data_IF_355930249696
#
_entry.id   IF_355930249696
#
_cell.length_a   1.000
_cell.length_b   1.000
_cell.length_c   1.000
_cell.angle_alpha   90.00
_cell.angle_beta   90.00
_cell.angle_gamma   90.00
#
_symmetry.space_group_name_H-M   'P 1'
#
loop_
_entity.id
_entity.type
_entity.pdbx_description
1 polymer ?
#
# COMPACT_ATOMS: atom_id res chain seq x y z
N UNK A 1 -12.41 -37.37 2.32
CA UNK A 1 -11.13 -36.65 1.95
C UNK A 1 -10.92 -35.07 1.98
N UNK A 2 -9.85 -34.40 1.79
CA UNK A 2 -10.22 -33.32 2.34
C UNK A 2 -9.97 -32.38 0.81
N UNK A 3 -10.58 -31.36 0.61
CA UNK A 3 -10.61 -30.88 -0.79
C UNK A 3 -9.38 -30.29 -1.37
N UNK A 4 -9.22 -30.34 -2.33
CA UNK A 4 -8.16 -30.44 -3.25
C UNK A 4 -8.14 -29.09 -3.69
N UNK A 5 -7.17 -27.45 -3.03
CA UNK A 5 -7.15 -26.23 -3.25
C UNK A 5 -6.06 -26.21 -4.43
N UNK A 6 -5.79 -25.41 -5.37
CA UNK A 6 -4.55 -24.40 -5.86
C UNK A 6 -4.55 -22.92 -5.21
N UNK A 7 -3.32 -23.08 -4.87
CA UNK A 7 -3.30 -21.67 -4.54
C UNK A 7 -1.99 -21.10 -5.68
N UNK A 8 -2.41 -20.00 -6.45
CA UNK A 8 -2.09 -19.54 -7.34
C UNK A 8 -1.21 -18.34 -7.13
N UNK A 9 0.00 -18.32 -6.91
CA UNK A 9 0.76 -16.73 -6.60
C UNK A 9 2.04 -16.51 -7.56
N UNK A 10 1.77 -15.82 -8.54
CA UNK A 10 2.78 -15.57 -9.44
C UNK A 10 3.46 -14.88 -8.74
N UNK A 11 4.21 -13.84 -7.77
CA UNK A 11 5.20 -13.33 -7.08
C UNK A 11 5.31 -13.96 -5.15
N UNK A 12 6.26 -13.67 -4.81
CA UNK A 12 6.11 -14.15 -3.29
C UNK A 12 6.98 -12.83 -2.87
N UNK A 13 6.52 -12.07 -2.71
CA UNK A 13 6.69 -10.68 -2.23
C UNK A 13 5.60 -10.59 -1.01
N UNK A 14 5.91 -9.01 -0.45
CA UNK A 14 5.35 -9.30 1.11
C UNK A 14 3.68 -8.90 1.16
N UNK A 15 3.20 -8.71 -0.07
CA UNK A 15 1.77 -8.77 -0.15
C UNK A 15 1.48 -10.24 -0.14
N UNK A 16 1.83 -10.81 -1.05
CA UNK A 16 1.65 -12.39 -1.29
C UNK A 16 1.74 -13.21 -0.33
N UNK A 17 2.73 -13.11 0.87
CA UNK A 17 3.14 -13.66 2.05
C UNK A 17 1.66 -13.50 2.89
N UNK A 18 1.73 -12.31 2.95
CA UNK A 18 0.71 -11.55 3.71
C UNK A 18 -0.75 -12.18 4.08
N UNK A 19 -1.09 -12.47 2.34
CA UNK A 19 -2.31 -13.04 1.75
C UNK A 19 -2.11 -14.47 2.26
N UNK A 20 -1.22 -15.41 1.55
CA UNK A 20 -1.09 -16.41 2.12
C UNK A 20 -1.28 -17.12 3.91
N UNK A 21 -0.83 -16.10 4.61
CA UNK A 21 -0.86 -16.04 6.27
C UNK A 21 -2.20 -16.19 6.35
N UNK A 22 -3.30 -15.19 6.11
CA UNK A 22 -4.36 -15.07 6.16
C UNK A 22 -5.12 -15.96 5.61
N UNK A 23 -4.85 -16.49 4.14
CA UNK A 23 -5.55 -17.93 3.76
C UNK A 23 -5.42 -19.11 4.93
N UNK A 24 -4.01 -19.52 5.30
CA UNK A 24 -3.45 -20.15 6.32
C UNK A 24 -4.35 -20.07 7.42
N UNK A 25 -4.35 -18.99 8.00
CA UNK A 25 -5.19 -18.68 9.12
C UNK A 25 -6.66 -19.58 9.22
N UNK A 26 -7.40 -19.25 7.85
CA UNK A 26 -8.24 -19.41 8.02
C UNK A 26 -8.70 -21.16 8.01
N UNK A 27 -7.79 -21.38 7.09
CA UNK A 27 -7.53 -23.12 6.87
C UNK A 27 -7.58 -23.47 8.24
N UNK A 28 -6.52 -23.15 9.13
CA UNK A 28 -6.44 -23.59 10.60
C UNK A 28 -6.90 -23.68 11.15
N UNK A 29 -8.30 -22.63 11.30
CA UNK A 29 -9.27 -22.73 12.66
C UNK A 29 -10.69 -22.97 12.19
N UNK A 30 -11.24 -23.45 10.61
CA UNK A 30 -12.04 -23.65 10.08
C UNK A 30 -11.78 -25.19 9.40
N UNK A 31 -11.87 -25.27 8.58
CA UNK A 31 -12.14 -27.29 7.39
C UNK A 31 -10.65 -27.25 7.06
N UNK A 32 -9.94 -28.69 7.14
CA UNK A 32 -8.83 -27.95 6.93
C UNK A 32 -8.90 -28.72 5.04
N UNK A 33 -7.91 -28.13 4.52
CA UNK A 33 -7.24 -28.36 2.86
C UNK A 33 -6.48 -29.15 2.40
N UNK A 34 -6.39 -29.50 1.17
CA UNK A 34 -5.12 -30.19 0.60
C UNK A 34 -4.69 -28.70 -0.09
N UNK A 35 -3.98 -28.17 0.47
CA UNK A 35 -3.08 -27.46 -0.67
C UNK A 35 -1.66 -27.99 -1.39
N UNK A 36 -1.90 -27.37 -2.46
CA UNK A 36 -0.55 -27.12 -3.71
C UNK A 36 -0.35 -25.59 -4.28
N UNK A 37 0.90 -25.19 -3.29
CA UNK A 37 0.81 -23.87 -3.82
C UNK A 37 2.18 -23.91 -5.26
N UNK A 38 1.62 -23.02 -6.11
CA UNK A 38 1.87 -22.75 -7.44
C UNK A 38 2.30 -21.58 -7.65
N UNK A 39 3.88 -21.13 -8.23
CA UNK A 39 3.78 -20.13 -9.27
C UNK A 39 4.38 -19.87 -10.42
N UNK A 40 4.61 -18.52 -11.43
CA UNK A 40 5.41 -18.76 -12.57
C UNK A 40 6.21 -19.71 -12.96
N UNK A 41 7.56 -20.32 -11.80
CA UNK A 41 8.68 -20.55 -12.19
C UNK A 41 8.30 -22.19 -12.42
N UNK A 42 6.94 -22.55 -12.24
CA UNK A 42 6.51 -23.84 -12.53
C UNK A 42 5.39 -23.36 -13.36
N UNK A 43 5.24 -23.07 -13.74
CA UNK A 43 3.81 -22.60 -15.04
C UNK A 43 4.26 -21.87 -15.98
N UNK A 44 4.83 -22.77 -17.00
CA UNK A 44 4.97 -22.01 -18.62
C UNK A 44 4.03 -21.42 -18.73
N UNK A 45 3.68 -20.63 -19.97
CA UNK A 45 2.13 -20.35 -20.37
C UNK A 45 0.94 -21.36 -20.98
N UNK A 46 1.57 -22.97 -21.01
CA UNK A 46 0.96 -24.14 -20.72
C UNK A 46 0.28 -23.93 -19.57
N UNK A 47 -0.88 -24.06 -19.46
CA UNK A 47 -1.92 -24.70 -18.65
C UNK A 47 -2.73 -25.36 -18.37
N UNK A 48 -1.98 -26.71 -19.70
CA UNK A 48 -2.44 -28.19 -19.49
C UNK A 48 -2.21 -28.72 -17.95
N UNK A 49 -1.52 -28.70 -17.36
CA UNK A 49 -0.84 -29.18 -16.10
C UNK A 49 -2.69 -28.82 -14.86
N UNK A 50 -3.09 -28.08 -15.43
CA UNK A 50 -4.57 -27.71 -14.75
C UNK A 50 -5.43 -29.28 -14.62
N UNK A 51 -5.17 -29.72 -15.77
CA UNK A 51 -6.31 -31.09 -15.79
C UNK A 51 -5.57 -32.46 -15.68
N UNK A 52 -4.24 -32.27 -14.94
CA UNK A 52 -3.74 -33.41 -14.51
C UNK A 52 -4.18 -33.57 -13.47
N UNK A 53 -5.12 -32.99 -12.72
CA UNK A 53 -5.25 -33.24 -11.37
C UNK A 53 -6.81 -32.83 -10.80
N UNK A 54 -7.12 -33.47 -9.94
CA UNK A 54 -8.73 -33.46 -9.34
C UNK A 54 -8.28 -32.06 -8.33
N UNK A 55 -9.03 -30.95 -8.97
CA UNK A 55 -8.96 -29.64 -8.03
C UNK A 55 -10.40 -29.34 -7.75
N UNK A 56 -10.82 -28.89 -6.43
CA UNK A 56 -11.82 -28.50 -6.03
C UNK A 56 -12.02 -26.97 -5.98
N UNK A 57 -11.51 -26.05 -5.88
CA UNK A 57 -11.14 -24.64 -5.92
C UNK A 57 -9.64 -24.07 -6.44
N UNK A 58 -9.94 -23.01 -6.77
CA UNK A 58 -8.16 -21.83 -7.17
C UNK A 58 -8.29 -20.82 -6.71
N UNK A 59 -7.75 -20.50 -5.78
CA UNK A 59 -7.58 -18.90 -5.30
C UNK A 59 -5.93 -18.34 -5.86
N UNK A 60 -6.14 -17.31 -6.55
CA UNK A 60 -5.43 -16.87 -7.61
C UNK A 60 -4.68 -15.71 -7.24
N UNK A 61 -3.25 -15.11 -7.05
CA UNK A 61 -2.82 -13.56 -6.94
C UNK A 61 -1.83 -13.46 -7.83
N UNK A 62 -2.49 -12.08 -8.94
CA UNK A 62 -1.43 -11.58 -9.85
C UNK A 62 -1.48 -12.48 -10.76
N UNK A 63 -2.09 -13.48 -10.93
CA UNK A 63 -2.43 -14.36 -12.03
C UNK A 63 -2.73 -14.05 -13.50
N UNK A 64 -1.73 -14.87 -14.81
CA UNK A 64 -2.03 -13.91 -15.96
C UNK A 64 -3.76 -14.21 -16.41
N UNK A 65 -3.99 -13.12 -17.14
CA UNK A 65 -5.51 -13.33 -17.71
C UNK A 65 -5.74 -14.59 -18.71
N UNK A 66 -4.97 -15.69 -19.22
CA UNK A 66 -4.60 -16.54 -19.76
C UNK A 66 -4.95 -17.76 -18.63
N UNK A 67 -4.59 -17.82 -17.76
CA UNK A 67 -4.70 -18.27 -16.38
C UNK A 67 -6.04 -18.42 -15.83
N UNK A 68 -6.15 -17.20 -15.54
CA UNK A 68 -8.16 -17.01 -14.98
C UNK A 68 -8.89 -17.80 -16.34
N UNK A 69 -8.59 -17.46 -17.47
CA UNK A 69 -9.56 -17.95 -18.22
C UNK A 69 -9.74 -19.79 -18.84
N UNK A 70 -8.26 -20.22 -18.52
CA UNK A 70 -7.76 -21.55 -18.53
C UNK A 70 -8.25 -22.54 -17.34
N UNK A 71 -8.61 -21.52 -16.02
CA UNK A 71 -9.17 -22.38 -14.82
C UNK A 71 -10.87 -21.80 -14.75
N UNK A 72 -11.57 -20.86 -15.48
CA UNK A 72 -12.81 -20.74 -15.11
C UNK A 72 -13.43 -21.64 -16.33
N UNK A 73 -12.85 -22.31 -17.39
CA UNK A 73 -12.95 -23.57 -18.53
C UNK A 73 -13.00 -25.19 -17.05
N UNK A 74 -12.71 -25.02 -16.52
CA UNK A 74 -13.07 -26.16 -15.27
C UNK A 74 -13.90 -26.38 -14.29
N UNK A 75 -14.74 -25.19 -14.69
CA UNK A 75 -16.04 -25.11 -13.76
C UNK A 75 -15.95 -24.62 -12.08
N UNK A 76 -14.85 -24.92 -11.91
CA UNK A 76 -14.54 -24.34 -10.29
C UNK A 76 -14.63 -23.73 -9.76
N UNK A 77 -14.85 -23.35 -8.52
CA UNK A 77 -14.75 -22.35 -7.89
C UNK A 77 -13.32 -21.71 -8.24
N UNK A 78 -13.36 -20.32 -7.88
CA UNK A 78 -12.20 -19.31 -8.46
C UNK A 78 -12.37 -18.23 -7.69
N UNK A 79 -11.50 -18.12 -7.09
CA UNK A 79 -11.17 -16.71 -6.70
C UNK A 79 -9.95 -16.03 -6.81
N UNK A 80 -10.15 -14.61 -7.12
CA UNK A 80 -8.92 -13.76 -7.85
C UNK A 80 -8.60 -12.16 -7.11
N UNK A 81 -7.52 -12.17 -6.18
CA UNK A 81 -7.10 -11.58 -5.54
C UNK A 81 -6.30 -10.64 -6.15
N UNK A 82 -6.26 -10.96 -7.54
CA UNK A 82 -5.17 -9.74 -8.82
C UNK A 82 -6.49 -8.38 -8.49
N UNK A 83 -5.40 -7.02 -8.59
CA UNK A 83 -5.94 -5.56 -8.78
C UNK A 83 -6.56 -5.15 -10.11
N UNK A 84 -7.04 -6.13 -10.95
CA UNK A 84 -7.50 -6.11 -12.30
C UNK A 84 -8.57 -6.09 -13.05
N UNK A 85 -9.28 -5.43 -13.60
CA UNK A 85 -10.38 -5.29 -14.19
C UNK A 85 -10.92 -6.16 -15.20
N UNK A 86 -10.20 -6.89 -15.40
CA UNK A 86 -10.54 -8.01 -16.31
C UNK A 86 -11.96 -9.11 -15.85
N UNK A 87 -12.96 -8.70 -16.35
CA UNK A 87 -14.12 -9.45 -15.68
C UNK A 87 -14.26 -10.92 -16.21
N UNK A 88 -13.87 -12.34 -15.82
CA UNK A 88 -14.17 -13.24 -16.06
C UNK A 88 -15.13 -13.87 -15.63
N UNK A 89 -15.93 -13.42 -14.85
CA UNK A 89 -17.21 -14.02 -14.30
C UNK A 89 -16.35 -15.06 -12.90
N UNK A 90 -15.79 -14.68 -12.46
CA UNK A 90 -15.07 -15.33 -10.96
C UNK A 90 -15.44 -14.06 -9.83
N UNK A 91 -15.50 -14.73 -8.60
CA UNK A 91 -15.11 -14.32 -7.78
C UNK A 91 -13.54 -13.23 -7.36
N UNK A 92 -14.02 -12.17 -7.15
CA UNK A 92 -12.88 -11.30 -6.73
C UNK A 92 -12.90 -10.87 -5.07
N UNK A 93 -11.20 -10.80 -4.48
CA UNK A 93 -10.93 -9.71 -3.45
C UNK A 93 -9.75 -9.12 -3.66
N UNK A 94 -9.99 -7.81 -3.31
CA UNK A 94 -9.12 -6.83 -3.43
C UNK A 94 -9.32 -5.82 -3.08
N UNK A 95 -7.75 -4.66 -2.89
CA UNK A 95 -8.05 -3.40 -2.09
C UNK A 95 -9.23 -2.67 -2.58
N UNK A 96 -9.75 -1.93 -1.47
CA UNK A 96 -10.80 -0.62 -1.78
C UNK A 96 -9.73 0.49 -2.00
N UNK A 97 -9.53 1.14 -3.46
CA UNK A 97 -8.49 1.78 -4.22
C UNK A 97 -9.18 3.35 -4.37
N UNK A 98 -10.53 3.55 -3.89
CA UNK A 98 -11.12 4.66 -3.69
C UNK A 98 -10.98 4.83 -1.86
N UNK A 99 -10.90 4.10 -0.91
CA UNK A 99 -11.14 4.35 0.27
C UNK A 99 -9.79 4.42 0.40
N UNK A 100 -8.28 3.98 -0.24
CA UNK A 100 -6.99 3.93 -0.26
C UNK A 100 -6.75 5.76 -1.24
N UNK A 101 -7.60 6.25 -1.44
CA UNK A 101 -7.21 7.36 -2.27
C UNK A 101 -7.72 8.57 -1.60
N UNK A 102 -8.75 8.61 -0.99
CA UNK A 102 -9.83 8.88 0.10
C UNK A 102 -8.89 9.52 1.90
N UNK A 103 -8.17 8.46 2.25
CA UNK A 103 -6.85 8.28 3.44
C UNK A 103 -6.11 9.00 3.15
N UNK A 104 -5.26 8.85 1.71
CA UNK A 104 -4.29 9.72 1.44
C UNK A 104 -4.09 11.03 0.88
N UNK A 105 -5.72 11.53 1.04
CA UNK A 105 -5.66 12.75 0.73
C UNK A 105 -6.19 13.64 2.53
N UNK A 106 -7.01 12.55 3.23
CA UNK A 106 -7.33 13.19 4.98
C UNK A 106 -6.58 13.20 5.26
N UNK A 107 -5.38 12.27 5.05
CA UNK A 107 -3.42 12.06 5.89
C UNK A 107 -2.70 13.58 5.28
N UNK A 108 -2.68 13.86 4.02
CA UNK A 108 -2.38 15.23 3.95
C UNK A 108 -3.02 16.69 4.57
N UNK A 109 -4.41 16.19 4.55
CA UNK A 109 -4.91 17.66 4.72
C UNK A 109 -4.68 17.62 6.38
N UNK A 110 -4.91 16.87 7.36
CA UNK A 110 -4.49 16.68 8.30
C UNK A 110 -3.44 17.43 8.77
N UNK A 111 -1.97 17.23 8.03
CA UNK A 111 -1.03 17.81 8.06
C UNK A 111 -0.75 19.12 7.53
N UNK A 112 -2.37 19.90 7.21
CA UNK A 112 -1.82 21.09 6.72
C UNK A 112 -1.35 21.04 5.33
N UNK A 113 -1.28 20.41 4.54
CA UNK A 113 -0.88 20.44 3.15
C UNK A 113 -2.12 21.70 2.07
N UNK A 114 -1.54 22.13 1.21
CA UNK A 114 -2.36 23.17 0.94
C UNK A 114 -2.08 22.94 -0.70
N UNK A 115 -1.19 22.62 -1.50
CA UNK A 115 -1.17 22.03 -2.89
C UNK A 115 -0.70 20.36 -2.78
N UNK A 116 -1.58 19.51 -3.72
CA UNK A 116 -1.74 18.49 -3.70
C UNK A 116 -1.57 18.31 -5.07
N UNK A 117 -1.07 17.06 -5.41
CA UNK A 117 -0.62 16.07 -6.60
C UNK A 117 -0.80 14.83 -6.56
N UNK A 118 -1.48 13.65 -8.01
CA UNK A 118 -1.40 12.62 -7.96
C UNK A 118 -0.11 12.16 -8.95
N UNK A 119 0.65 11.30 -8.71
CA UNK A 119 1.21 10.69 -10.14
C UNK A 119 0.58 9.03 -10.05
N UNK A 120 0.76 9.10 -10.82
CA UNK A 120 0.06 7.46 -11.24
C UNK A 120 0.02 6.78 -12.68
N UNK A 121 -0.60 6.02 -13.13
CA UNK A 121 -0.93 5.01 -14.72
C UNK A 121 -2.04 5.20 -15.07
N UNK A 122 -2.30 5.81 -16.37
CA UNK A 122 -3.78 6.04 -16.59
C UNK A 122 -4.45 4.81 -17.37
N UNK A 123 -3.55 3.39 -18.00
CA UNK A 123 -4.20 2.20 -18.35
C UNK A 123 -4.45 1.51 -17.12
N UNK A 124 -4.00 1.54 -15.49
CA UNK A 124 -4.04 0.86 -14.47
C UNK A 124 -5.62 1.45 -13.81
N UNK A 125 -6.51 0.25 -13.40
CA UNK A 125 -7.54 0.31 -12.82
C UNK A 125 -7.53 0.83 -11.33
N UNK A 126 -6.49 0.80 -10.76
CA UNK A 126 -6.23 0.53 -9.39
C UNK A 126 -5.88 2.05 -8.71
N UNK A 127 -5.04 2.28 -10.33
CA UNK A 127 -4.25 3.80 -10.23
C UNK A 127 -5.49 5.03 -10.48
N UNK A 128 -6.36 4.36 -11.62
CA UNK A 128 -7.44 5.65 -11.63
C UNK A 128 -8.40 5.82 -10.36
N UNK A 129 -8.55 4.54 -9.96
CA UNK A 129 -9.57 4.38 -8.43
C UNK A 129 -8.66 4.74 -7.52
N UNK A 130 -7.66 5.04 -7.15
CA UNK A 130 -6.78 5.61 -6.01
C UNK A 130 -7.26 7.11 -6.53
N UNK A 131 -6.59 7.43 -7.86
CA UNK A 131 -6.87 9.10 -7.71
C UNK A 131 -7.89 9.84 -8.10
N UNK A 132 -9.07 9.08 -8.48
CA UNK A 132 -10.37 8.97 -8.15
C UNK A 132 -10.89 9.22 -6.83
N UNK A 133 -10.50 8.47 -5.73
CA UNK A 133 -10.93 8.80 -4.06
C UNK A 133 -10.17 9.67 -3.89
N UNK A 134 -8.72 10.06 -4.10
CA UNK A 134 -7.73 11.22 -3.81
C UNK A 134 -8.29 12.94 -3.80
N UNK A 135 -8.64 12.34 -5.24
CA UNK A 135 -9.66 13.85 -5.75
C UNK A 135 -10.81 14.36 -5.02
N UNK A 136 -11.74 13.07 -5.07
CA UNK A 136 -13.06 13.42 -4.22
C UNK A 136 -13.14 13.69 -3.33
N UNK A 137 -11.92 13.10 -2.40
CA UNK A 137 -11.74 13.62 -0.92
C UNK A 137 -11.03 15.15 -0.47
N UNK A 138 -10.05 15.44 -1.47
CA UNK A 138 -9.78 16.91 -1.74
C UNK A 138 -10.49 17.95 -2.61
N UNK A 139 -11.52 17.40 -3.02
CA UNK A 139 -12.68 18.31 -3.98
C UNK A 139 -13.35 18.77 -2.34
N UNK A 140 -13.92 18.00 -1.69
CA UNK A 140 -14.84 17.71 -0.40
C UNK A 140 -14.14 18.74 0.48
N UNK A 141 -12.68 19.12 0.22
CA UNK A 141 -12.48 20.14 1.47
C UNK A 141 -11.95 21.05 0.74
N UNK A 142 -12.36 21.36 -0.54
CA UNK A 142 -12.21 22.62 -1.13
C UNK A 142 -10.46 22.80 -1.57
N UNK A 143 -10.53 21.66 -1.96
CA UNK A 143 -9.14 21.95 -2.65
C UNK A 143 -8.84 21.32 -4.28
N UNK A 144 -7.55 21.25 -4.61
CA UNK A 144 -7.43 21.10 -6.02
C UNK A 144 -6.63 19.96 -6.24
N UNK A 145 -6.35 19.27 -7.15
CA UNK A 145 -5.47 18.52 -7.14
C UNK A 145 -4.84 18.15 -8.78
N UNK A 146 -3.68 18.55 -9.03
CA UNK A 146 -3.16 18.39 -10.45
C UNK A 146 -2.83 16.81 -10.29
N UNK A 147 -2.75 16.51 -11.66
CA UNK A 147 -2.32 15.03 -11.68
C UNK A 147 -0.81 14.83 -12.73
N UNK A 148 -0.19 14.05 -12.80
CA UNK A 148 0.53 13.35 -14.13
C UNK A 148 0.54 12.13 -13.65
N UNK A 149 -0.13 11.35 -14.83
CA UNK A 149 0.00 10.12 -15.36
C UNK A 149 0.62 9.39 -16.77
N UNK A 150 0.94 8.71 -17.06
CA UNK A 150 1.55 7.80 -18.20
C UNK A 150 0.96 6.44 -17.87
N UNK A 151 1.23 5.70 -19.36
CA UNK A 151 1.05 4.40 -19.91
C UNK A 151 1.67 3.87 -18.83
N UNK A 152 1.92 2.73 -17.95
CA UNK A 152 2.08 1.77 -17.45
C UNK A 152 2.93 0.30 -18.85
N UNK A 153 4.20 0.44 -18.88
CA UNK A 153 4.28 -0.32 -20.09
C UNK A 153 3.87 -1.93 -19.50
N UNK A 154 4.03 -2.80 -20.71
CA UNK A 154 3.59 -4.04 -20.22
C UNK A 154 5.22 -4.76 -19.58
N UNK A 155 6.22 -4.37 -19.91
CA UNK A 155 7.74 -4.65 -19.38
C UNK A 155 8.20 -3.21 -19.11
N UNK A 156 8.65 -3.08 -17.96
CA UNK A 156 9.65 -1.85 -17.42
C UNK A 156 10.73 -1.82 -17.66
N UNK A 157 11.87 -1.06 -18.41
CA UNK A 157 12.82 -1.31 -19.10
C UNK A 157 13.09 0.26 -18.27
N UNK A 158 15.30 -0.38 -18.46
CA UNK A 158 15.95 0.80 -17.91
C UNK A 158 15.20 2.75 -18.71
N UNK A 159 15.47 2.30 -20.46
CA UNK A 159 15.11 3.07 -21.13
C UNK A 159 14.01 3.91 -20.69
N UNK A 160 13.03 3.49 -20.82
CA UNK A 160 11.73 3.75 -20.64
C UNK A 160 11.40 4.62 -19.03
N UNK A 161 11.94 4.05 -18.41
CA UNK A 161 11.97 4.14 -16.64
C UNK A 161 12.94 5.56 -16.99
N UNK A 162 14.14 6.28 -17.74
CA UNK A 162 15.10 7.15 -17.36
C UNK A 162 14.08 8.11 -17.92
N UNK A 163 13.45 8.08 -19.24
CA UNK A 163 12.65 9.02 -19.92
C UNK A 163 11.87 9.38 -19.12
N UNK A 164 10.78 8.70 -18.49
CA UNK A 164 9.78 8.50 -17.58
C UNK A 164 10.30 9.74 -16.00
N UNK A 165 11.42 9.48 -15.52
CA UNK A 165 12.13 10.23 -14.69
C UNK A 165 12.41 11.97 -15.16
N UNK A 166 12.90 11.86 -16.22
CA UNK A 166 12.69 13.12 -16.88
C UNK A 166 11.41 13.94 -16.86
N UNK A 167 10.77 13.01 -17.47
CA UNK A 167 9.55 14.11 -17.68
C UNK A 167 8.49 14.18 -16.57
N UNK A 168 8.65 13.45 -15.44
CA UNK A 168 8.24 13.57 -14.31
C UNK A 168 9.04 14.72 -13.33
N UNK A 169 10.49 15.11 -13.50
CA UNK A 169 11.22 16.00 -12.73
C UNK A 169 10.86 17.19 -13.67
N UNK A 170 10.28 17.23 -14.54
CA UNK A 170 9.97 18.46 -15.46
C UNK A 170 8.47 18.96 -14.56
N UNK A 171 7.54 17.90 -14.21
CA UNK A 171 6.24 18.41 -13.93
C UNK A 171 6.34 18.97 -12.49
N UNK A 172 7.38 18.39 -11.73
CA UNK A 172 7.51 18.52 -10.32
C UNK A 172 7.73 19.90 -10.06
N UNK A 173 9.29 20.45 -11.23
CA UNK A 173 9.85 21.78 -11.09
C UNK A 173 8.12 23.04 -11.08
N UNK A 174 7.41 22.44 -12.06
CA UNK A 174 6.12 23.09 -12.15
C UNK A 174 5.11 23.32 -10.68
N UNK A 175 4.85 22.20 -10.23
CA UNK A 175 4.41 22.52 -8.80
C UNK A 175 4.95 23.65 -7.64
N UNK A 176 3.73 24.01 -7.30
CA UNK A 176 4.34 25.26 -5.66
C UNK A 176 4.55 24.41 -4.78
N UNK A 177 6.09 24.69 -4.45
CA UNK A 177 7.02 24.40 -3.31
C UNK A 177 6.15 24.09 -1.91
N UNK A 178 5.79 22.42 -1.24
CA UNK A 178 5.49 22.29 -0.16
C UNK A 178 4.04 21.54 -0.71
N UNK A 179 4.26 21.04 -1.81
CA UNK A 179 3.24 20.06 -2.58
C UNK A 179 3.01 18.98 -1.90
N UNK A 180 2.18 18.33 -1.49
CA UNK A 180 1.62 17.03 -1.38
C UNK A 180 1.37 15.59 -2.25
N UNK A 181 2.46 14.88 -2.62
CA UNK A 181 2.01 14.00 -4.06
C UNK A 181 2.11 12.32 -3.19
N UNK A 182 0.39 12.03 -3.65
CA UNK A 182 0.04 10.47 -3.61
C UNK A 182 0.52 9.66 -5.31
N UNK A 183 1.21 9.06 -4.35
CA UNK A 183 1.42 8.06 -6.14
C UNK A 183 0.83 6.99 -5.92
N UNK A 184 0.51 6.28 -6.85
CA UNK A 184 -0.45 5.34 -7.25
C UNK A 184 0.03 3.78 -6.67
N UNK A 185 0.92 3.61 -6.48
CA UNK A 185 1.86 2.44 -5.80
C UNK A 185 3.61 3.01 -4.79
N UNK A 186 4.11 1.63 -4.43
CA UNK A 186 5.00 2.41 -3.70
C UNK A 186 6.16 2.35 -4.91
N UNK A 187 6.37 1.58 -5.93
CA UNK A 187 7.13 1.69 -7.20
C UNK A 187 6.77 3.22 -7.99
N UNK A 188 5.89 3.63 -7.92
CA UNK A 188 5.36 5.40 -8.60
C UNK A 188 5.87 5.92 -7.34
N UNK A 189 5.83 5.88 -5.77
CA UNK A 189 6.83 6.61 -5.24
C UNK A 189 7.82 7.21 -4.78
N UNK A 190 8.51 5.74 -5.40
CA UNK A 190 10.16 5.98 -5.61
C UNK A 190 10.76 6.44 -6.79
N UNK A 191 9.84 6.53 -7.54
CA UNK A 191 10.18 7.41 -9.20
C UNK A 191 9.89 8.95 -8.91
N UNK A 192 8.68 8.62 -8.05
CA UNK A 192 8.84 10.56 -8.00
C UNK A 192 10.50 10.69 -7.40
N UNK A 193 10.22 10.42 -6.07
CA UNK A 193 11.67 10.71 -5.36
C UNK A 193 12.54 10.69 -6.44
N UNK A 194 13.20 9.64 -6.94
CA UNK A 194 13.84 9.70 -7.83
C UNK A 194 13.97 11.05 -8.71
N UNK A 195 12.61 11.53 -9.58
CA UNK A 195 12.52 12.25 -10.39
C UNK A 195 12.70 13.81 -9.57
N UNK A 196 11.97 13.90 -8.59
CA UNK A 196 12.72 15.18 -7.54
C UNK A 196 13.97 15.47 -7.03
N UNK A 197 14.90 14.35 -6.52
CA UNK A 197 16.13 14.09 -6.71
C UNK A 197 17.17 14.95 -8.11
N UNK A 198 16.14 14.31 -9.26
CA UNK A 198 16.71 14.95 -10.61
C UNK A 198 16.45 16.52 -10.80
N UNK A 199 15.46 16.90 -10.34
CA UNK A 199 14.57 18.36 -10.19
C UNK A 199 15.31 19.25 -9.87
N UNK A 200 16.37 18.76 -8.33
CA UNK A 200 16.98 19.49 -7.70
C UNK A 200 16.03 20.06 -6.54
N UNK A 201 14.65 19.15 -6.64
CA UNK A 201 14.02 19.06 -5.20
C UNK A 201 14.11 18.30 -4.19
N UNK A 202 14.17 18.83 -2.85
CA UNK A 202 14.03 17.92 -1.79
C UNK A 202 12.90 17.28 -1.02
N UNK A 203 13.13 15.86 -0.63
CA UNK A 203 11.95 15.20 0.27
C UNK A 203 11.86 15.32 1.48
N UNK A 204 11.33 15.24 2.08
CA UNK A 204 10.02 15.91 2.20
C UNK A 204 9.68 17.68 2.07
N UNK A 205 10.77 18.52 1.94
CA UNK A 205 10.62 19.87 2.25
C UNK A 205 9.88 20.06 1.19
N UNK A 206 9.98 20.25 -0.15
CA UNK A 206 9.72 20.78 -1.28
C UNK A 206 8.81 20.09 -2.26
N UNK A 207 8.72 19.25 -1.58
CA UNK A 207 7.80 17.82 -2.70
C UNK A 207 7.44 16.57 -1.22
N UNK A 208 6.60 16.54 -0.62
CA UNK A 208 6.11 15.36 -0.28
C UNK A 208 5.13 14.47 -0.24
N UNK A 209 5.94 12.96 -0.66
CA UNK A 209 5.34 11.52 -0.91
C UNK A 209 4.95 11.03 -0.51
N UNK A 210 4.01 10.18 -0.88
CA UNK A 210 2.94 8.85 0.01
C UNK A 210 2.55 8.27 -1.45
N UNK A 211 2.88 6.75 -1.16
CA UNK A 211 3.33 5.39 -1.76
C UNK A 211 1.61 5.19 -1.41
N UNK A 212 1.48 3.42 -1.57
CA UNK A 212 0.53 2.94 -1.37
C UNK A 212 0.83 1.48 -1.60
N UNK A 213 0.19 0.44 -0.88
CA UNK A 213 0.70 -0.87 -0.47
C UNK A 213 1.29 -1.24 0.65
N UNK A 214 2.00 -0.53 0.95
CA UNK A 214 3.10 -0.49 2.23
C UNK A 214 4.15 -1.57 1.70
N UNK A 215 4.29 -1.71 0.52
CA UNK A 215 5.88 -2.69 0.32
C UNK A 215 6.97 -2.47 1.24
N UNK A 216 6.88 -3.17 2.74
CA UNK A 216 8.12 -2.72 3.39
C UNK A 216 9.46 -2.50 2.71
N UNK A 217 10.00 -3.41 1.83
CA UNK A 217 11.20 -3.06 1.21
C UNK A 217 11.55 -2.54 0.29
N UNK A 218 10.27 -2.13 -0.43
CA UNK A 218 10.59 -0.76 -1.39
C UNK A 218 10.58 0.64 -0.50
N UNK A 219 9.53 0.74 0.50
CA UNK A 219 9.65 1.56 1.57
C UNK A 219 10.74 2.28 1.95
N UNK A 220 11.15 0.94 2.58
CA UNK A 220 12.60 1.03 3.31
C UNK A 220 13.92 1.41 2.16
N UNK A 221 14.06 1.10 1.22
CA UNK A 221 14.95 1.58 -0.07
C UNK A 221 15.04 2.80 -0.05
N UNK A 222 13.76 3.07 -0.22
CA UNK A 222 13.33 4.75 -0.67
C UNK A 222 14.30 5.36 0.31
N UNK A 223 15.03 6.88 -0.43
CA UNK A 223 15.97 7.92 0.25
C UNK A 223 15.13 9.22 -0.06
N UNK A 224 14.99 9.84 0.82
CA UNK A 224 13.87 9.54 1.99
C UNK A 224 12.92 8.18 2.02
N UNK A 225 12.74 7.40 3.22
CA UNK A 225 12.05 6.33 3.65
C UNK A 225 10.41 6.45 3.06
N UNK A 226 9.74 5.74 2.32
CA UNK A 226 8.66 5.88 1.67
C UNK A 226 6.97 6.11 2.66
N UNK A 227 6.59 7.05 2.89
CA UNK A 227 5.33 7.13 3.77
C UNK A 227 4.00 5.99 2.69
N UNK A 228 3.17 5.23 3.50
CA UNK A 228 2.64 4.66 2.33
C UNK A 228 1.22 4.15 3.27
N UNK A 229 0.16 3.99 2.58
CA UNK A 229 -1.36 4.03 2.87
C UNK A 229 -0.99 1.93 2.85
N UNK A 230 -1.34 1.47 3.78
CA UNK A 230 -1.19 -0.14 3.90
C UNK A 230 -2.26 -0.44 3.73
N UNK A 231 -2.40 -1.74 2.88
CA UNK A 231 -3.35 -2.54 2.42
C UNK A 231 -3.69 -3.56 3.43
N UNK A 232 -4.62 -4.15 3.64
CA UNK A 232 -5.22 -5.14 4.53
C UNK A 232 -4.89 -6.12 4.17
N UNK A 233 -3.52 -7.09 3.69
CA UNK A 233 -3.31 -8.06 2.47
C UNK A 233 -3.66 -9.40 3.31
N UNK A 234 -3.36 -9.42 4.82
CA UNK A 234 -3.98 -10.79 5.22
C UNK A 234 -5.59 -10.69 5.40
N UNK A 235 -6.12 -9.55 5.85
CA UNK A 235 -7.86 -10.02 5.52
C UNK A 235 -8.33 -10.17 4.20
N UNK A 236 -7.21 -9.92 2.90
CA UNK A 236 -7.93 -10.40 1.83
C UNK A 236 -7.91 -11.81 1.56
N UNK A 237 -6.99 -12.46 2.16
CA UNK A 237 -6.45 -14.03 2.39
C UNK A 237 -7.57 -14.47 3.66
N UNK A 238 -8.20 -14.00 4.60
CA UNK A 238 -8.89 -14.57 5.01
C UNK A 238 -10.26 -14.77 4.78
N UNK A 239 -10.50 -13.37 4.06
CA UNK A 239 -11.80 -13.20 2.99
C UNK A 239 -11.80 -14.45 1.96
N UNK A 240 -10.78 -15.10 1.69
CA UNK A 240 -10.55 -15.84 0.57
C UNK A 240 -10.54 -17.27 0.73
N UNK A 241 -10.40 -17.04 2.06
CA UNK A 241 -10.89 -18.85 2.86
C UNK A 241 -12.01 -18.92 3.06
N UNK A 242 -12.54 -18.09 3.73
CA UNK A 242 -14.15 -17.87 3.89
C UNK A 242 -14.96 -18.30 3.01
N UNK A 243 -14.50 -17.07 1.69
CA UNK A 243 -15.60 -17.56 0.54
C UNK A 243 -15.44 -18.53 -0.10
N UNK A 244 -14.68 -19.10 -0.20
CA UNK A 244 -13.82 -20.28 -0.76
C UNK A 244 -14.99 -21.70 -0.05
N UNK A 245 -14.78 -21.67 1.29
CA UNK A 245 -15.53 -22.44 2.00
C UNK A 245 -17.26 -22.86 1.74
N UNK A 246 -17.83 -21.27 1.54
CA UNK A 246 -18.81 -21.21 1.18
C UNK A 246 -19.00 -22.05 0.02
N UNK A 247 -17.93 -21.32 -1.06
CA UNK A 247 -18.71 -21.69 -2.61
C UNK A 247 -18.31 -23.38 -3.00
N UNK A 248 -17.62 -24.19 -1.90
CA UNK A 248 -16.76 -25.17 -2.02
C UNK A 248 -18.68 -26.29 -1.15
N UNK A 249 -19.36 -25.80 -0.46
CA UNK A 249 -20.25 -25.54 0.23
C UNK A 249 -21.65 -25.85 -0.33
N UNK A 250 -21.59 -24.92 -1.75
CA UNK A 250 -23.01 -24.66 -2.75
C UNK A 250 -23.65 -23.66 -2.09
N UNK A 251 -23.15 -22.74 -1.36
CA UNK A 251 -23.63 -21.44 0.15
C UNK A 251 -23.47 -20.43 -0.61
N UNK A 252 -24.50 -19.72 -0.69
CA UNK A 252 -24.78 -18.10 -1.42
C UNK A 252 -24.46 -17.94 -3.02
N UNK A 253 -24.62 -16.68 -3.37
CA UNK A 253 -24.52 -16.61 -4.92
C UNK A 253 -23.39 -16.04 -5.33
N UNK A 254 -22.58 -16.25 -6.21
CA UNK A 254 -21.16 -16.36 -6.73
C UNK A 254 -21.54 -15.75 -8.42
N UNK A 255 -20.73 -15.07 -8.87
CA UNK A 255 -19.47 -14.41 -8.52
C UNK A 255 -19.59 -13.24 -7.23
N UNK A 256 -18.65 -12.74 -6.33
CA UNK A 256 -18.46 -11.79 -5.56
C UNK A 256 -17.58 -10.75 -6.02
N UNK A 257 -17.48 -9.61 -5.92
CA UNK A 257 -16.80 -8.61 -6.20
C UNK A 257 -16.65 -7.79 -4.60
N UNK A 258 -15.36 -8.63 -3.56
CA UNK A 258 -15.49 -8.12 -2.26
C UNK A 258 -14.27 -6.84 -2.05
N UNK A 259 -14.63 -5.40 -1.56
CA UNK A 259 -13.55 -4.60 -1.66
C UNK A 259 -12.90 -5.04 -0.04
N UNK A 260 -11.89 -4.33 0.28
CA UNK A 260 -10.87 -4.46 1.31
C UNK A 260 -10.58 -3.31 1.98
N UNK A 261 -10.39 -2.53 2.73
CA UNK A 261 -10.78 -1.59 3.77
C UNK A 261 -9.21 -1.33 4.23
N UNK A 262 -8.44 -0.19 3.80
CA UNK A 262 -7.04 -0.06 3.72
C UNK A 262 -6.71 -0.06 5.82
N UNK A 263 -5.77 -0.34 6.21
CA UNK A 263 -5.48 -0.35 7.48
C UNK A 263 -4.94 1.08 8.39
N UNK A 264 -4.67 2.10 7.56
CA UNK A 264 -4.13 3.70 7.64
C UNK A 264 -3.04 3.63 6.87
N UNK A 265 -1.99 5.10 7.38
CA UNK A 265 -1.06 5.38 6.90
C UNK A 265 0.35 4.85 7.79
N UNK A 266 1.20 4.10 7.23
CA UNK A 266 2.47 4.46 7.77
C UNK A 266 3.17 5.70 7.43
N UNK A 267 3.48 5.93 8.58
CA UNK A 267 4.33 7.42 8.46
C UNK A 267 5.65 7.03 8.15
N UNK A 268 6.34 7.22 7.07
CA UNK A 268 8.48 7.79 6.69
C UNK A 268 8.69 9.42 6.54
N UNK A 269 9.98 9.17 6.58
CA UNK A 269 10.72 10.38 6.49
C UNK A 269 9.78 10.85 4.59
N UNK A 270 9.39 10.59 4.26
CA UNK A 270 9.01 11.07 2.76
C UNK A 270 7.85 12.07 2.66
N UNK A 271 7.17 12.40 3.67
CA UNK A 271 6.33 12.95 4.22
C UNK A 271 6.04 14.00 6.00
N UNK A 272 7.44 13.39 6.44
CA UNK A 272 7.48 14.14 7.85
C UNK A 272 8.12 15.24 7.77
N UNK A 273 7.23 16.22 7.54
CA UNK A 273 7.49 17.83 7.40
C UNK A 273 7.62 18.35 8.96
N UNK A 274 6.90 17.56 9.86
CA UNK A 274 7.13 18.01 11.22
C UNK A 274 8.59 18.06 11.59
N UNK A 275 9.19 16.99 11.13
CA UNK A 275 11.09 16.64 11.26
C UNK A 275 11.93 17.66 10.96
N UNK A 276 11.22 18.84 9.98
CA UNK A 276 11.81 20.07 9.75
C UNK A 276 11.42 21.43 9.82
N UNK A 277 9.93 21.76 10.59
CA UNK A 277 9.98 23.21 10.65
C UNK A 277 10.60 23.31 12.37
N UNK A 278 10.97 21.99 12.86
CA UNK A 278 12.09 22.48 13.72
C UNK A 278 12.57 21.07 14.43
N UNK A 279 13.73 21.61 13.99
CA UNK A 279 14.82 20.04 13.85
C UNK A 279 15.17 19.90 15.55
N UNK A 280 14.61 20.59 16.27
CA UNK A 280 14.82 19.68 17.58
C UNK A 280 13.55 19.14 18.27
N UNK A 281 12.33 19.28 17.62
CA UNK A 281 11.00 18.43 17.36
C UNK A 281 11.14 17.42 16.68
N UNK A 282 11.93 17.58 15.72
CA UNK A 282 12.64 15.91 15.07
C UNK A 282 13.19 15.51 15.85
N UNK A 283 14.21 15.41 16.42
CA UNK A 283 15.30 14.66 17.26
C UNK A 283 14.67 14.15 18.17
N UNK A 284 14.07 15.39 18.80
CA UNK A 284 12.74 14.54 20.04
C UNK A 284 11.88 13.26 19.27
N UNK A 285 11.33 13.49 18.08
CA UNK A 285 10.08 12.46 18.15
C UNK A 285 11.70 11.18 17.29
N UNK A 286 12.54 11.21 16.51
CA UNK A 286 13.12 10.53 15.94
C UNK A 286 14.23 9.90 16.90
N UNK A 287 14.00 10.23 18.47
CA UNK A 287 14.35 9.47 19.63
C UNK A 287 13.18 8.86 19.96
N UNK A 288 12.13 9.31 20.45
CA UNK A 288 11.20 8.15 20.83
C UNK A 288 11.18 7.45 19.72
N UNK A 289 10.60 7.43 18.84
CA UNK A 289 10.27 6.40 17.79
C UNK A 289 11.74 5.04 17.85
N UNK A 290 12.82 5.32 17.77
CA UNK A 290 13.95 4.37 17.93
C UNK A 290 14.00 3.87 19.77
N UNK A 291 13.56 4.67 20.65
CA UNK A 291 13.87 4.36 22.40
C UNK A 291 12.72 4.36 22.69
N UNK A 292 11.32 4.01 22.44
CA UNK A 292 10.29 4.32 23.04
C UNK A 292 9.93 2.59 24.15
N UNK A 293 10.24 1.56 23.32
CA UNK A 293 9.97 0.20 24.00
C UNK A 293 11.33 0.41 24.99
N UNK A 294 12.23 1.04 24.92
CA UNK A 294 13.24 0.48 26.38
C UNK A 294 13.19 1.51 27.26
N UNK A 295 11.72 1.93 27.77
CA UNK A 295 11.21 2.64 29.04
C UNK A 295 11.67 4.09 29.03
N UNK A 296 12.09 4.85 27.84
CA UNK A 296 12.32 6.20 27.80
C UNK A 296 11.51 7.02 28.93
N UNK A 297 12.29 8.06 29.03
CA UNK A 297 11.17 9.39 30.23
C UNK A 297 11.62 11.09 29.02
N UNK A 298 10.41 11.65 29.52
CA UNK A 298 10.71 12.94 28.98
C UNK A 298 11.46 13.42 28.82
N UNK A 299 12.75 13.34 30.23
CA UNK A 299 13.83 14.01 30.11
C UNK A 299 14.79 13.46 29.24
N UNK A 300 15.02 12.23 29.18
CA UNK A 300 15.63 11.93 27.66
C UNK A 300 15.51 12.58 26.62
N UNK A 301 14.15 12.94 26.07
CA UNK A 301 13.41 13.61 24.73
C UNK A 301 14.37 14.73 25.01
N UNK A 302 14.05 15.57 26.20
CA UNK A 302 14.62 16.74 26.12
C UNK A 302 16.21 17.02 25.90
N UNK A 303 17.01 16.12 26.83
CA UNK A 303 18.17 16.27 26.38
C UNK A 303 18.85 15.93 24.53
N UNK A 304 17.80 15.28 24.22
CA UNK A 304 18.44 14.92 22.54
C UNK A 304 17.18 15.66 21.74
N UNK A 305 16.73 17.08 22.37
CA UNK A 305 15.73 18.04 22.02
C UNK A 305 16.71 19.15 21.89
N UNK A 306 16.97 19.19 22.48
CA UNK A 306 17.88 20.55 23.35
C UNK A 306 16.75 21.74 23.27
N UNK A 307 16.23 21.52 23.83
CA UNK A 307 14.67 22.58 24.33
C UNK A 307 14.30 22.43 26.24
N UNK A 308 13.78 23.56 26.33
CA UNK A 308 13.44 23.50 27.56
C UNK A 308 12.07 22.62 27.78
N UNK A 309 11.69 21.87 29.14
CA UNK A 309 10.75 21.33 29.09
C UNK A 309 9.33 22.12 28.77
N UNK A 310 9.08 23.36 28.44
CA UNK A 310 7.96 23.91 28.52
C UNK A 310 7.59 24.09 26.98
N UNK A 311 8.87 24.41 26.32
CA UNK A 311 9.44 24.62 24.58
C UNK A 311 8.68 23.29 23.83
N UNK A 312 9.30 22.03 24.33
CA UNK A 312 9.43 20.65 23.96
C UNK A 312 7.40 20.35 24.12
N UNK A 313 7.12 20.60 25.57
CA UNK A 313 5.12 19.97 25.45
C UNK A 313 4.50 20.93 24.47
N UNK A 314 4.95 22.76 24.84
CA UNK A 314 4.48 23.32 23.48
C UNK A 314 4.79 23.39 22.22
N UNK A 315 5.75 23.13 21.40
CA UNK A 315 5.91 22.81 20.15
C UNK A 315 5.31 21.18 19.63
N UNK A 316 5.31 20.31 20.99
CA UNK A 316 4.13 18.72 20.72
C UNK A 316 3.14 19.20 20.02
N UNK A 317 2.57 19.94 21.52
CA UNK A 317 1.34 20.14 20.82
C UNK A 317 0.97 20.61 19.82
N UNK A 318 1.38 21.72 19.62
CA UNK A 318 1.43 22.41 18.24
C UNK A 318 1.75 21.66 16.92
N UNK A 319 2.68 20.70 16.75
CA UNK A 319 3.00 19.95 15.73
C UNK A 319 2.94 18.71 15.54
N UNK A 320 2.96 17.50 16.65
CA UNK A 320 2.56 16.34 16.94
C UNK A 320 0.93 16.48 17.23
N UNK A 321 0.30 17.56 17.72
CA UNK A 321 -1.16 17.40 18.34
C UNK A 321 -1.40 16.47 19.68
N UNK A 322 0.15 16.03 20.34
CA UNK A 322 -0.37 15.82 21.75
C UNK A 322 1.27 15.63 22.44
N UNK A 323 1.16 15.53 23.69
CA UNK A 323 2.10 15.82 24.23
C UNK A 323 3.36 14.85 24.45
N UNK A 324 4.64 15.01 24.35
CA UNK A 324 5.96 14.24 24.72
C UNK A 324 5.47 12.60 24.97
N UNK A 325 4.58 13.19 26.22
CA UNK A 325 4.58 11.76 26.96
C UNK A 325 3.54 11.03 26.34
N UNK A 326 2.62 10.86 25.82
CA UNK A 326 1.49 10.41 25.12
C UNK A 326 2.40 10.27 23.96
N UNK A 327 3.19 10.75 23.09
CA UNK A 327 3.99 10.16 22.02
C UNK A 327 4.63 8.92 22.11
N UNK A 328 5.32 8.84 23.63
CA UNK A 328 6.57 7.94 23.88
C UNK A 328 5.05 6.59 24.00
N UNK A 329 3.80 6.97 24.38
CA UNK A 329 2.85 5.83 24.64
C UNK A 329 2.82 5.74 23.35
N UNK A 330 2.16 6.33 22.71
CA UNK A 330 1.67 5.74 21.07
C UNK A 330 2.35 5.14 20.18
N UNK A 331 4.36 5.69 20.60
CA UNK A 331 5.33 4.93 19.56
C UNK A 331 5.32 3.35 20.48
N UNK A 332 5.20 3.27 21.88
CA UNK A 332 5.18 1.64 22.02
C UNK A 332 4.19 0.66 21.58
N UNK A 333 2.43 1.59 21.77
CA UNK A 333 1.46 0.62 21.34
C UNK A 333 1.94 0.11 19.72
N UNK A 334 2.55 1.20 19.06
CA UNK A 334 2.58 0.93 17.54
C UNK A 334 3.89 0.06 17.12
N UNK A 335 4.42 -0.62 17.89
CA UNK A 335 5.56 -1.39 17.88
C UNK A 335 5.13 -2.50 18.99
N UNK A 336 3.97 -2.91 19.09
CA UNK A 336 3.44 -3.91 20.30
C UNK A 336 2.01 -4.84 19.21
N UNK A 337 1.78 -3.83 18.12
CA UNK A 337 0.77 -3.98 16.88
C UNK A 337 1.35 -4.94 16.13
#
# INVERSE_FOLDING_TARGET
MYPQLLLFFRSRDGESAEILKGVLHHQRTHRPWSISLHGDEQVGTDSSWLQGREWHGVIACNASPLFIEASSKLLLPIIDLSDSSTEYGVSKIRPDNIAIGHLGAEYFIDRKFRNFGFCGYSNLSRSNERREGFVEALELAGKHCTAFEVEHPDAVTPVWESKQIGLLAGWLRSLPEGTAIMACDDFCAQRVICAARTAGLTVPEKIAVLGANNDVIQCELGEPSISSVAINAYEMGRRAGEIMDRMLAGEGQFPVDVRIEPQGVVTRKSTDILAMRDKNVAAALNYIQEYACQGITVDQVLERAFMSRSQLEHKFRRFVGRSPQKEIRHAQVAKIS
#
